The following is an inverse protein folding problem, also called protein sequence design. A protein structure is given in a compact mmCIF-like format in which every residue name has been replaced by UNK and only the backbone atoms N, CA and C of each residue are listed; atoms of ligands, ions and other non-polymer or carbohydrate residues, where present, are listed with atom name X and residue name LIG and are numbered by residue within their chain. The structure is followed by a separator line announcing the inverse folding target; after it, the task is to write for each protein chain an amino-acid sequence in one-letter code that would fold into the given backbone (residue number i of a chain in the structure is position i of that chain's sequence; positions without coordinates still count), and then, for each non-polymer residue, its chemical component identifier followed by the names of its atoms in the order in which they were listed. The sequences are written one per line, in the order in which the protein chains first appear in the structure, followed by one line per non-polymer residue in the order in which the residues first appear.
data_IF_053249581068
#
_entry.id   IF_053249581068
#
_cell.length_a   1.000
_cell.length_b   1.000
_cell.length_c   1.000
_cell.angle_alpha   90.00
_cell.angle_beta   90.00
_cell.angle_gamma   90.00
#
_symmetry.space_group_name_H-M   'P 1'
#
loop_
_entity.id
_entity.type
_entity.pdbx_description
1 polymer ?
#
# COMPACT_ATOMS: atom_id res chain seq x y z
N UNK A 1 14.52 -14.42 1.67
CA UNK A 1 12.96 -14.62 2.06
C UNK A 1 12.63 -15.49 1.80
N UNK A 2 11.62 -16.31 2.43
CA UNK A 2 11.10 -17.68 1.93
C UNK A 2 10.01 -16.84 0.71
N UNK A 3 9.88 -17.85 -0.38
CA UNK A 3 9.28 -17.76 -1.36
C UNK A 3 7.68 -17.74 -1.39
N UNK A 4 7.26 -18.44 -0.21
CA UNK A 4 6.29 -18.27 0.50
C UNK A 4 5.19 -16.64 0.49
N UNK A 5 6.42 -15.86 1.31
CA UNK A 5 5.97 -14.63 1.47
C UNK A 5 5.99 -13.96 0.39
N UNK A 6 7.03 -13.62 -0.28
CA UNK A 6 7.18 -12.65 -1.83
C UNK A 6 5.43 -12.93 -2.18
N UNK A 7 5.48 -13.88 -2.77
CA UNK A 7 4.24 -14.30 -3.30
C UNK A 7 2.57 -13.93 -2.97
N UNK A 8 2.83 -13.55 -1.52
CA UNK A 8 1.40 -13.43 -1.11
C UNK A 8 0.59 -11.27 -1.09
N UNK A 9 -0.66 -11.79 -1.90
CA UNK A 9 -0.80 -10.61 -1.76
C UNK A 9 -1.28 -9.69 -1.37
N UNK A 10 -1.12 -8.40 -0.98
CA UNK A 10 -1.36 -7.44 0.14
C UNK A 10 -2.59 -6.38 -0.24
N UNK A 11 -2.49 -6.53 -1.35
CA UNK A 11 -3.75 -5.50 -2.07
C UNK A 11 -3.34 -4.85 -3.45
N UNK A 12 -3.97 -3.77 -3.94
CA UNK A 12 -4.11 -3.09 -4.68
C UNK A 12 -3.84 -1.96 -5.27
N UNK A 13 -2.44 -1.88 -5.95
CA UNK A 13 -2.28 -0.36 -6.72
C UNK A 13 -3.13 0.40 -7.81
N UNK A 14 -3.12 1.37 -7.89
CA UNK A 14 -3.86 1.99 -9.29
C UNK A 14 -2.38 2.65 -9.65
N UNK A 15 -2.09 2.25 -11.25
CA UNK A 15 -1.58 2.89 -12.29
C UNK A 15 -2.31 3.29 -13.04
N UNK A 16 -1.56 5.23 -13.50
CA UNK A 16 -1.81 5.77 -14.59
C UNK A 16 -0.80 5.52 -15.88
N UNK A 17 -0.12 5.09 -15.78
CA UNK A 17 0.62 4.80 -16.98
C UNK A 17 1.43 3.52 -16.92
N UNK A 18 2.22 2.71 -17.37
CA UNK A 18 3.02 1.52 -17.15
C UNK A 18 4.25 1.63 -16.10
N UNK A 19 4.30 3.01 -15.84
CA UNK A 19 5.88 3.62 -15.25
C UNK A 19 4.97 4.07 -13.63
N UNK A 20 3.95 5.02 -14.08
CA UNK A 20 3.14 5.82 -13.06
C UNK A 20 2.26 5.25 -12.07
N UNK A 21 2.16 5.41 -11.00
CA UNK A 21 1.43 4.89 -9.68
C UNK A 21 0.79 5.85 -8.94
N UNK A 22 -0.77 5.73 -8.54
CA UNK A 22 -1.49 6.87 -7.99
C UNK A 22 -0.83 7.08 -6.37
N UNK A 23 -0.50 7.81 -5.96
CA UNK A 23 0.28 7.98 -4.33
C UNK A 23 -0.42 9.24 -3.71
N UNK A 24 -0.24 9.22 -2.83
CA UNK A 24 -0.70 10.56 -1.81
C UNK A 24 0.26 11.30 -0.87
N UNK A 25 0.54 12.20 -1.88
CA UNK A 25 2.25 13.05 -1.62
C UNK A 25 3.02 11.77 -1.78
N UNK A 26 4.06 11.73 -1.05
CA UNK A 26 5.27 10.91 -1.31
C UNK A 26 4.94 9.58 -1.18
N UNK A 27 3.85 8.96 -1.05
CA UNK A 27 3.52 7.41 -0.81
C UNK A 27 2.58 6.31 -1.36
N UNK A 28 2.82 5.85 -2.08
CA UNK A 28 2.05 5.33 -2.90
C UNK A 28 0.81 4.05 -2.60
N UNK A 29 -0.47 4.61 -2.73
CA UNK A 29 -1.40 3.85 -2.09
C UNK A 29 -1.57 2.21 -2.32
N UNK A 30 -1.92 1.57 -1.36
CA UNK A 30 -2.29 -0.07 -1.12
C UNK A 30 -3.41 0.09 -0.74
N UNK A 31 -4.40 -0.56 -1.43
CA UNK A 31 -6.09 -0.96 -1.17
C UNK A 31 -6.29 -2.46 -0.62
N UNK A 32 -6.59 -2.72 0.32
CA UNK A 32 -7.12 -3.93 0.31
C UNK A 32 -8.11 -4.41 -0.18
N UNK A 33 -9.11 -3.65 -1.11
CA UNK A 33 -9.23 -4.13 -2.00
C UNK A 33 -9.44 -3.28 -3.40
N UNK A 34 -10.41 -4.11 -4.45
CA UNK A 34 -9.95 -3.19 -5.70
C UNK A 34 -11.42 -2.03 -5.81
N UNK A 35 -12.71 -2.64 -5.09
CA UNK A 35 -13.54 -1.57 -4.60
C UNK A 35 -12.84 -0.41 -3.95
N UNK A 36 -12.16 -0.73 -2.56
CA UNK A 36 -11.89 0.92 -2.25
C UNK A 36 -10.77 1.55 -2.83
N UNK A 37 -9.99 0.65 -3.52
CA UNK A 37 -9.05 1.35 -4.57
C UNK A 37 -10.05 2.57 -5.18
N UNK A 38 -10.98 1.70 -6.08
CA UNK A 38 -11.65 2.29 -7.31
C UNK A 38 -12.67 3.55 -6.58
N UNK A 39 -13.33 3.70 -4.74
CA UNK A 39 -13.44 4.77 -3.99
C UNK A 39 -12.81 5.78 -3.85
N UNK A 40 -11.47 5.69 -3.48
CA UNK A 40 -10.11 6.41 -3.23
C UNK A 40 -9.76 7.26 -4.56
N UNK A 41 -9.75 6.75 -5.94
CA UNK A 41 -9.56 7.21 -7.00
C UNK A 41 -11.15 8.28 -7.21
N UNK A 42 -11.97 7.66 -6.97
CA UNK A 42 -13.42 8.91 -7.26
C UNK A 42 -13.25 9.85 -6.25
N UNK A 43 -12.40 9.80 -4.98
CA UNK A 43 -12.70 11.20 -3.82
C UNK A 43 -11.53 11.89 -4.30
N UNK A 44 -9.74 11.43 -4.85
CA UNK A 44 -9.03 12.34 -5.37
C UNK A 44 -8.67 12.84 -6.82
N UNK A 45 -9.35 12.04 -7.87
CA UNK A 45 -9.58 12.63 -8.70
C UNK A 45 -10.85 13.33 -9.54
N UNK A 46 -10.50 14.55 -9.71
CA UNK A 46 -11.24 15.10 -10.25
C UNK A 46 -11.82 14.84 -11.95
N UNK A 47 -10.77 14.32 -12.23
CA UNK A 47 -11.09 14.10 -14.13
C UNK A 47 -11.89 11.94 -13.94
N UNK A 48 -12.70 12.22 -14.24
CA UNK A 48 -13.39 10.75 -14.10
C UNK A 48 -13.24 10.05 -15.87
N UNK A 49 -11.78 10.75 -16.48
CA UNK A 49 -11.71 10.04 -17.37
C UNK A 49 -9.78 9.46 -17.49
N UNK A 50 -9.40 9.36 -16.39
CA UNK A 50 -7.50 8.71 -16.51
C UNK A 50 -8.08 7.22 -16.34
N UNK A 51 -7.26 6.52 -17.96
CA UNK A 51 -7.58 5.09 -17.76
C UNK A 51 -6.68 4.37 -16.46
N UNK A 52 -7.19 4.42 -15.32
CA UNK A 52 -6.40 3.58 -14.39
C UNK A 52 -6.71 1.98 -14.74
N UNK A 53 -5.58 1.55 -14.67
CA UNK A 53 -5.09 0.25 -14.40
C UNK A 53 -5.15 -0.14 -13.06
N UNK A 54 -6.51 -0.89 -12.00
CA UNK A 54 -6.15 -1.90 -10.61
C UNK A 54 -5.29 -2.91 -10.73
N UNK A 55 -4.28 -3.62 -10.40
CA UNK A 55 -3.31 -4.56 -9.75
C UNK A 55 -3.10 -5.01 -8.51
N UNK A 56 -2.75 -5.99 -8.52
CA UNK A 56 -2.82 -6.40 -7.32
C UNK A 56 -1.44 -6.63 -7.47
N UNK A 57 -0.69 -5.61 -6.03
CA UNK A 57 0.32 -6.13 -5.46
C UNK A 57 1.06 -7.46 -4.63
N UNK A 58 1.86 -7.50 -4.47
CA UNK A 58 2.58 -8.76 -3.52
C UNK A 58 3.18 -8.51 -2.69
N UNK A 59 3.32 -8.56 -1.39
CA UNK A 59 4.50 -8.49 -0.33
C UNK A 59 6.09 -8.10 -0.79
N UNK A 60 6.37 -9.02 -1.82
CA UNK A 60 7.57 -9.13 -2.36
C UNK A 60 7.82 -7.31 -2.84
N UNK A 61 6.99 -6.93 -4.02
CA UNK A 61 7.16 -6.03 -4.80
C UNK A 61 6.74 -4.62 -3.86
N UNK A 62 6.61 -4.70 -2.31
CA UNK A 62 6.37 -3.36 -1.35
C UNK A 62 7.53 -3.52 -0.80
N UNK A 63 8.03 -4.68 -0.31
CA UNK A 63 9.31 -4.57 0.26
C UNK A 63 10.70 -3.96 -0.66
N UNK A 64 10.75 -4.58 -1.86
CA UNK A 64 11.56 -4.02 -3.53
C UNK A 64 11.40 -2.62 -3.17
N UNK A 65 10.26 -1.90 -3.18
CA UNK A 65 10.02 -1.01 -3.09
C UNK A 65 10.58 -0.24 -2.11
N UNK A 66 10.12 -0.52 -0.61
CA UNK A 66 10.66 0.45 0.31
C UNK A 66 11.96 0.00 1.04
N UNK A 67 12.38 -0.96 0.05
CA UNK A 67 14.18 -0.82 0.22
C UNK A 67 14.47 0.03 -0.64
N UNK A 68 14.10 0.34 -2.08
CA UNK A 68 14.62 1.76 -3.06
C UNK A 68 13.98 2.89 -2.51
N UNK A 69 13.21 2.90 -1.19
CA UNK A 69 13.10 4.15 -0.66
C UNK A 69 11.85 4.56 -0.81
N UNK A 70 10.85 4.02 -1.60
CA UNK A 70 9.52 3.91 -2.30
C UNK A 70 8.91 3.78 -0.66
N UNK A 71 8.05 5.39 -0.39
CA UNK A 71 6.85 5.30 0.61
C UNK A 71 5.52 4.24 -0.05
N UNK A 72 5.17 3.62 0.84
CA UNK A 72 3.90 2.92 0.59
C UNK A 72 2.42 3.16 1.98
N UNK A 73 1.64 3.84 1.51
CA UNK A 73 0.28 4.02 2.37
C UNK A 73 -0.69 3.15 2.22
N UNK A 74 -0.57 2.23 3.45
CA UNK A 74 -1.75 1.77 3.38
C UNK A 74 -2.99 1.76 4.30
N UNK A 75 -4.51 1.37 3.62
CA UNK A 75 -5.33 1.16 4.36
C UNK A 75 -5.67 -0.26 5.14
N UNK A 76 -6.53 0.16 6.29
CA UNK A 76 -6.22 -1.50 7.14
C UNK A 76 -6.55 -2.49 6.53
N UNK A 77 -7.24 -2.96 5.69
CA UNK A 77 -6.66 -4.37 5.07
C UNK A 77 -5.57 -5.03 4.86
N UNK A 78 -4.89 -3.77 3.23
CA UNK A 78 -4.10 -3.97 3.58
C UNK A 78 -2.74 -4.05 4.11
N UNK A 79 -3.14 -2.70 5.38
CA UNK A 79 -1.78 -3.52 6.57
C UNK A 79 -1.99 -4.45 7.07
N UNK A 80 -3.18 -4.86 7.59
CA UNK A 80 -3.28 -6.16 8.44
C UNK A 80 -2.16 -7.40 7.58
N UNK A 81 -2.65 -7.23 6.76
CA UNK A 81 -2.13 -8.42 5.59
C UNK A 81 -0.80 -8.52 5.40
N UNK A 82 0.15 -6.59 5.36
CA UNK A 82 1.37 -6.49 5.38
C UNK A 82 2.30 -6.96 6.92
N UNK A 83 1.80 -6.17 7.58
CA UNK A 83 2.38 -6.27 8.84
C UNK A 83 2.80 -7.37 9.15
N UNK A 84 1.80 -8.33 9.63
CA UNK A 84 2.65 -9.34 10.53
C UNK A 84 3.50 -10.21 9.55
N UNK A 85 3.48 -9.87 8.22
CA UNK A 85 4.62 -10.39 7.20
C UNK A 85 6.31 -9.49 7.03
N UNK A 86 5.99 -8.62 7.61
CA UNK A 86 6.74 -7.17 7.31
C UNK A 86 7.45 -7.69 8.62
N UNK A 87 6.67 -7.71 9.79
CA UNK A 87 7.31 -7.98 11.43
C UNK A 87 8.13 -9.29 11.45
N UNK A 88 7.98 -10.24 10.81
CA UNK A 88 8.54 -11.60 10.52
C UNK A 88 9.84 -11.46 10.03
N UNK A 89 10.09 -10.48 9.16
CA UNK A 89 11.22 -10.06 8.44
C UNK A 89 12.26 -8.75 8.83
N UNK A 90 11.76 -8.41 10.11
CA UNK A 90 12.51 -7.33 11.09
C UNK A 90 11.55 -5.50 10.37
N UNK A 91 11.34 -5.15 9.90
CA UNK A 91 10.46 -4.18 9.97
C UNK A 91 9.63 -3.23 11.30
N UNK A 92 9.72 -4.50 12.09
CA UNK A 92 9.22 -3.71 13.52
C UNK A 92 8.22 -2.59 13.43
N UNK A 93 7.31 -2.93 12.70
CA UNK A 93 6.17 -1.87 12.90
C UNK A 93 5.05 -2.06 14.03
N UNK A 94 4.41 -1.11 14.43
CA UNK A 94 2.93 -1.09 15.25
C UNK A 94 1.78 -1.70 14.90
N UNK A 95 0.98 -2.01 15.72
CA UNK A 95 -0.48 -2.37 15.33
C UNK A 95 -0.55 -0.90 15.24
N UNK A 96 -1.92 -0.54 14.15
CA UNK A 96 -2.77 0.41 14.13
C UNK A 96 -3.72 0.14 14.65
N UNK A 97 -4.47 1.53 15.37
CA UNK A 97 -6.12 1.71 15.49
C UNK A 97 -6.81 2.30 14.50
N UNK A 98 -7.46 1.92 13.52
CA UNK A 98 -8.27 1.94 12.26
C UNK A 98 -9.43 2.79 12.88
N UNK A 99 -10.08 2.55 14.38
CA UNK A 99 -11.53 2.92 14.71
C UNK A 99 -11.79 4.56 14.60
N UNK A 100 -10.40 5.25 14.65
CA UNK A 100 -10.33 6.92 14.53
C UNK A 100 -10.44 7.29 13.36
N UNK A 101 -11.65 8.51 13.21
CA UNK A 101 -12.50 8.78 11.86
C UNK A 101 -10.58 9.75 11.73
N UNK A 102 -10.66 10.10 10.37
CA UNK A 102 -10.40 10.85 9.38
C UNK A 102 -10.88 11.79 9.02
N UNK A 103 -10.52 13.00 8.34
CA UNK A 103 -11.63 14.25 7.52
C UNK A 103 -11.82 13.42 6.55
N UNK A 104 -10.71 12.78 5.82
CA UNK A 104 -11.02 12.61 4.56
C UNK A 104 -12.16 11.24 4.18
N UNK A 105 -12.06 10.65 5.53
CA UNK A 105 -12.87 9.38 5.52
C UNK A 105 -11.88 7.89 5.18
N UNK A 106 -10.87 8.23 4.45
CA UNK A 106 -9.67 7.48 4.44
C UNK A 106 -8.54 7.17 5.45
N UNK A 107 -8.07 6.33 6.25
CA UNK A 107 -7.29 6.10 7.37
C UNK A 107 -6.19 5.29 6.49
N UNK A 108 -4.43 5.91 6.17
CA UNK A 108 -3.94 5.27 5.59
C UNK A 108 -2.66 5.22 6.55
N UNK A 109 -1.62 4.27 7.13
CA UNK A 109 -0.56 4.16 7.63
C UNK A 109 0.48 3.84 6.60
N UNK A 110 1.35 5.11 6.65
CA UNK A 110 2.49 5.11 5.44
C UNK A 110 3.80 4.68 6.33
N UNK A 111 4.43 4.02 5.70
CA UNK A 111 5.77 2.99 5.75
C UNK A 111 6.84 3.74 5.11
N UNK A 112 7.59 4.15 5.59
CA UNK A 112 8.86 4.76 4.60
C UNK A 112 10.32 4.29 4.44
N UNK A 113 10.39 2.65 4.96
CA UNK A 113 11.34 2.47 4.84
C UNK A 113 11.18 0.45 4.77
N UNK A 114 12.17 -0.05 4.91
CA UNK A 114 11.90 -1.64 4.45
C UNK A 114 12.81 -2.34 5.75
N UNK A 115 13.24 -3.35 5.38
CA UNK A 115 13.78 -4.01 6.26
C UNK A 115 15.30 -3.13 7.32
N UNK A 116 15.26 -3.44 8.13
CA UNK A 116 16.50 -3.06 9.47
C UNK A 116 17.43 -4.55 9.52
N UNK A 117 18.31 -3.86 8.06
CA UNK A 117 19.77 -4.81 8.53
C UNK A 117 20.54 -4.12 9.51
N UNK A 118 20.53 -4.85 10.96
CA UNK A 118 21.40 -4.71 11.79
C UNK A 118 23.05 -4.93 11.38
#
# INVERSE_FOLDING_TARGET
MSLDNDSKVIGYFAKLSPTEVVCEGDACVISGSEKNMKIYLKSVTSNAQQHVTIKKTRFGEIIQGLNLGAPYAFDEQSYNRFYPIANKIGCNLNEEDFSVPTETGFHFVVINHGVFDE
#
